data_IF_420094823539
#
_entry.id   IF_420094823539
#
_cell.length_a   1.000
_cell.length_b   1.000
_cell.length_c   1.000
_cell.angle_alpha   90.00
_cell.angle_beta   90.00
_cell.angle_gamma   90.00
#
_symmetry.space_group_name_H-M   'P 1'
#
loop_
_entity.id
_entity.type
_entity.pdbx_description
1 polymer ?
#
# COMPACT_ATOMS: atom_id res chain seq x y z
N UNK A 1 35.54 36.04 -35.43
CA UNK A 1 37.06 34.51 -35.58
C UNK A 1 36.55 33.75 -34.34
N UNK A 2 35.93 32.64 -34.49
CA UNK A 2 36.27 31.62 -33.63
C UNK A 2 37.15 31.13 -32.88
N UNK A 3 37.86 31.80 -31.71
CA UNK A 3 38.97 31.73 -31.15
C UNK A 3 38.73 29.61 -30.83
N UNK A 4 39.99 28.87 -31.65
CA UNK A 4 40.31 28.33 -31.58
C UNK A 4 40.93 27.48 -30.00
N UNK A 5 39.77 26.34 -29.30
CA UNK A 5 40.34 26.16 -28.01
C UNK A 5 41.78 25.37 -28.04
N UNK A 6 42.62 25.65 -26.93
CA UNK A 6 43.99 24.97 -27.04
C UNK A 6 43.71 23.69 -26.56
N UNK A 7 44.50 22.59 -26.84
CA UNK A 7 44.54 21.46 -26.33
C UNK A 7 44.09 21.11 -25.25
N UNK A 8 44.67 22.15 -24.18
CA UNK A 8 44.40 21.44 -22.71
C UNK A 8 43.01 21.90 -22.70
N UNK A 9 42.26 22.92 -22.92
CA UNK A 9 40.96 23.24 -23.18
C UNK A 9 40.12 22.39 -23.20
N UNK A 10 40.41 21.40 -24.69
CA UNK A 10 39.32 20.59 -25.10
C UNK A 10 39.78 19.38 -24.36
N UNK A 11 40.58 19.21 -23.94
CA UNK A 11 41.14 18.24 -22.64
C UNK A 11 39.81 17.96 -21.40
N UNK A 12 40.42 19.59 -20.91
CA UNK A 12 39.04 19.82 -19.57
C UNK A 12 37.71 19.76 -20.24
N UNK A 13 37.28 20.49 -21.27
CA UNK A 13 36.14 20.29 -21.65
C UNK A 13 35.99 18.49 -22.06
N UNK A 14 36.11 17.59 -22.16
CA UNK A 14 36.22 16.00 -22.22
C UNK A 14 36.03 15.77 -21.18
N UNK A 15 36.94 15.90 -20.04
CA UNK A 15 36.83 15.51 -18.65
C UNK A 15 35.84 15.89 -17.50
N UNK A 16 35.58 17.39 -18.22
CA UNK A 16 33.93 17.92 -17.18
C UNK A 16 32.91 17.24 -17.90
N UNK A 17 32.78 17.15 -19.18
CA UNK A 17 31.87 16.25 -19.63
C UNK A 17 31.50 15.18 -18.82
N UNK A 18 32.64 14.32 -19.01
CA UNK A 18 33.00 12.62 -18.55
C UNK A 18 31.96 12.86 -17.12
N UNK A 19 32.29 13.87 -16.01
CA UNK A 19 32.35 13.98 -14.87
C UNK A 19 30.97 14.77 -14.74
N UNK A 20 30.27 15.34 -15.32
CA UNK A 20 28.90 15.73 -15.52
C UNK A 20 27.83 14.44 -16.14
N UNK A 21 27.95 13.82 -16.83
CA UNK A 21 27.64 12.55 -17.27
C UNK A 21 27.54 11.59 -16.02
N UNK A 22 28.66 11.22 -15.49
CA UNK A 22 28.80 10.73 -14.25
C UNK A 22 27.82 11.20 -13.59
N UNK A 23 27.91 11.83 -12.99
CA UNK A 23 26.87 12.97 -12.01
C UNK A 23 25.12 13.01 -12.39
N UNK A 24 25.01 12.90 -13.52
CA UNK A 24 23.63 12.73 -14.03
C UNK A 24 23.57 11.30 -13.82
N UNK A 25 24.07 10.44 -14.34
CA UNK A 25 23.88 8.52 -14.22
C UNK A 25 23.86 8.69 -12.49
N UNK A 26 24.71 8.66 -12.04
CA UNK A 26 24.70 8.92 -10.26
C UNK A 26 23.40 9.21 -9.91
N UNK A 27 22.69 10.31 -9.91
CA UNK A 27 21.77 10.65 -9.82
C UNK A 27 20.57 10.29 -10.65
N UNK A 28 20.13 9.32 -11.38
CA UNK A 28 19.50 8.18 -12.47
C UNK A 28 19.32 7.18 -11.38
N UNK A 29 20.39 6.48 -11.07
CA UNK A 29 20.49 5.42 -9.91
C UNK A 29 19.61 5.61 -9.02
N UNK A 30 20.49 6.86 -7.89
CA UNK A 30 20.18 6.93 -7.00
C UNK A 30 18.12 7.17 -6.86
N UNK A 31 17.96 7.52 -7.60
CA UNK A 31 16.49 8.27 -8.06
C UNK A 31 15.55 7.28 -8.16
N UNK A 32 15.98 6.30 -9.17
CA UNK A 32 15.76 4.96 -9.56
C UNK A 32 15.71 3.78 -8.06
N UNK A 33 16.81 3.61 -6.96
CA UNK A 33 17.02 3.47 -6.01
C UNK A 33 15.49 3.81 -5.16
N UNK A 34 15.26 5.16 -4.84
CA UNK A 34 14.52 5.76 -4.46
C UNK A 34 13.38 5.42 -4.45
N UNK A 35 12.69 5.37 -6.12
CA UNK A 35 11.73 5.40 -6.52
C UNK A 35 11.10 3.60 -6.10
N UNK A 36 12.12 3.26 -6.08
CA UNK A 36 11.86 1.34 -5.84
C UNK A 36 11.43 1.00 -4.52
N UNK A 37 12.15 1.01 -3.52
CA UNK A 37 12.98 0.91 -2.44
C UNK A 37 12.79 1.73 -1.51
N UNK A 38 12.50 2.98 -1.37
CA UNK A 38 12.29 4.04 -0.29
C UNK A 38 10.28 4.44 -0.62
N UNK A 39 10.25 4.87 -1.62
CA UNK A 39 8.86 5.74 -1.86
C UNK A 39 8.12 5.53 -2.77
N UNK A 40 7.18 5.31 -3.35
CA UNK A 40 6.46 4.39 -4.66
C UNK A 40 5.30 5.53 -4.47
N UNK A 41 4.99 5.79 -5.86
CA UNK A 41 3.74 6.95 -5.90
C UNK A 41 2.81 5.80 -6.74
N UNK A 42 1.33 6.19 -6.14
CA UNK A 42 0.36 5.34 -7.00
C UNK A 42 -0.59 6.67 -7.35
N UNK A 43 -1.15 6.18 -8.69
CA UNK A 43 -2.83 7.06 -8.67
C UNK A 43 -3.44 5.62 -8.39
N UNK A 44 -4.80 5.78 -7.92
CA UNK A 44 -5.65 5.07 -7.67
C UNK A 44 -6.76 4.91 -8.67
N UNK A 45 -7.26 3.92 -8.96
CA UNK A 45 -8.45 3.80 -9.85
C UNK A 45 -9.82 3.04 -9.70
N UNK A 46 -9.95 2.06 -8.60
CA UNK A 46 -10.72 1.42 -7.85
C UNK A 46 -11.98 2.74 -7.09
N UNK A 47 -12.89 1.48 -6.59
CA UNK A 47 -13.74 2.40 -5.69
C UNK A 47 -13.95 1.96 -4.36
N UNK A 48 -13.09 1.07 -4.08
CA UNK A 48 -12.67 -0.23 -2.76
C UNK A 48 -12.39 0.93 -1.24
N UNK A 49 -12.26 2.28 -1.62
CA UNK A 49 -11.22 3.73 -0.93
C UNK A 49 -12.40 4.72 -1.23
N UNK A 50 -12.96 4.56 -1.80
CA UNK A 50 -14.11 5.61 -2.22
C UNK A 50 -14.02 7.26 -1.33
N UNK A 51 -14.38 7.00 -0.01
CA UNK A 51 -14.93 7.82 0.83
C UNK A 51 -13.63 8.54 1.17
N UNK A 52 -11.83 7.79 1.42
CA UNK A 52 -10.95 8.43 1.67
C UNK A 52 -10.07 9.09 0.24
N UNK A 53 -10.10 8.52 -0.40
CA UNK A 53 -9.15 7.86 -1.72
C UNK A 53 -10.62 8.09 -3.41
N UNK A 54 -10.29 9.57 -3.56
CA UNK A 54 -10.87 9.60 -5.28
C UNK A 54 -9.96 9.32 -6.09
N UNK A 55 -10.59 8.74 -7.45
CA UNK A 55 -10.06 8.38 -8.81
C UNK A 55 -8.91 8.76 -9.44
N UNK A 56 -8.51 9.67 -8.67
CA UNK A 56 -7.76 10.93 -9.08
C UNK A 56 -6.52 11.18 -8.22
N UNK A 57 -6.56 10.59 -7.22
CA UNK A 57 -5.47 10.99 -5.99
C UNK A 57 -3.96 10.76 -6.28
N UNK A 58 -3.01 11.27 -6.09
CA UNK A 58 -2.07 11.03 -5.92
C UNK A 58 -1.43 10.50 -4.63
N UNK A 59 -1.20 8.66 -4.55
CA UNK A 59 -0.74 8.64 -3.08
C UNK A 59 0.21 8.10 -2.75
N UNK A 60 1.14 8.92 -2.07
CA UNK A 60 2.79 8.33 -1.52
C UNK A 60 2.32 7.23 -0.90
N UNK A 61 3.03 6.27 -1.00
CA UNK A 61 3.47 4.81 -0.32
C UNK A 61 5.29 4.64 -0.04
N UNK A 62 5.04 4.09 1.13
CA UNK A 62 6.47 3.77 1.45
C UNK A 62 6.56 2.12 1.40
N UNK A 63 7.91 1.92 0.72
CA UNK A 63 7.84 0.55 0.44
C UNK A 63 7.87 -0.39 1.31
N UNK A 64 7.48 -2.03 1.59
CA UNK A 64 8.09 -3.04 2.30
C UNK A 64 9.45 -2.88 2.90
N UNK A 65 10.63 -2.25 2.06
CA UNK A 65 12.16 -2.44 2.72
C UNK A 65 11.83 -1.76 3.47
N UNK A 66 11.68 -0.32 3.21
CA UNK A 66 11.93 0.67 4.77
C UNK A 66 11.12 0.49 5.51
N UNK A 67 10.02 -0.31 5.21
CA UNK A 67 8.58 -0.25 6.72
C UNK A 67 8.91 -1.24 7.84
N UNK A 68 9.69 -2.63 7.08
CA UNK A 68 9.83 -3.69 8.02
C UNK A 68 11.43 -3.38 8.91
N UNK A 69 12.13 -2.49 8.79
CA UNK A 69 13.57 -1.72 9.83
C UNK A 69 12.82 -0.94 10.16
N UNK A 70 11.86 0.19 9.81
CA UNK A 70 11.47 1.42 10.96
C UNK A 70 10.02 1.99 11.25
N UNK A 71 8.87 1.35 10.39
CA UNK A 71 7.77 1.45 10.30
C UNK A 71 7.06 0.48 11.09
N UNK A 72 6.48 -0.12 11.93
CA UNK A 72 5.33 -0.54 12.45
C UNK A 72 4.15 -0.52 11.54
N UNK A 73 3.41 -1.43 11.22
CA UNK A 73 2.19 -1.55 10.66
C UNK A 73 1.23 -1.22 11.86
N UNK A 74 0.18 -0.43 12.47
CA UNK A 74 -0.37 0.08 12.94
C UNK A 74 -1.79 -0.41 12.55
N UNK A 75 -3.34 -0.21 13.84
CA UNK A 75 -4.45 0.37 13.17
C UNK A 75 -5.14 1.41 12.60
N UNK A 76 -5.81 1.17 11.14
CA UNK A 76 -6.48 2.83 10.77
C UNK A 76 -5.26 2.65 9.35
N UNK A 77 -4.15 2.38 9.43
CA UNK A 77 -3.34 2.11 8.60
C UNK A 77 -3.77 1.62 6.98
N UNK A 78 -3.64 2.67 5.64
CA UNK A 78 -3.65 1.90 4.43
C UNK A 78 -2.65 1.22 3.93
N UNK A 79 -3.01 -0.23 3.36
CA UNK A 79 -2.04 -0.87 2.76
C UNK A 79 -2.02 -0.88 1.34
N UNK A 80 -1.17 -1.42 0.39
CA UNK A 80 -1.12 -2.00 -0.66
C UNK A 80 -0.75 -3.29 -0.20
N UNK A 81 -1.68 -4.63 -0.54
CA UNK A 81 -1.12 -5.81 -0.41
C UNK A 81 -1.90 -6.93 -1.81
N UNK A 82 -0.82 -7.82 -2.12
CA UNK A 82 -0.78 -8.82 -2.76
C UNK A 82 -1.49 -9.36 -2.74
N UNK A 83 -2.64 -9.96 -3.76
CA UNK A 83 -3.71 -11.18 -3.42
C UNK A 83 -3.16 -12.34 -3.20
N UNK A 84 -3.44 -13.09 -2.18
CA UNK A 84 -2.63 -14.14 -2.01
C UNK A 84 -2.98 -15.38 -3.53
N UNK A 85 -4.09 -15.20 -3.39
CA UNK A 85 -4.62 -16.23 -4.63
C UNK A 85 -4.15 -15.93 -6.13
N UNK A 86 -3.65 -15.15 -6.59
CA UNK A 86 -2.48 -14.57 -8.00
C UNK A 86 -1.03 -14.57 -7.95
N UNK A 87 -0.63 -15.31 -6.93
CA UNK A 87 0.97 -15.67 -6.54
C UNK A 87 1.19 -15.95 -7.84
N UNK A 88 1.94 -15.49 -8.52
CA UNK A 88 2.86 -15.73 -9.45
C UNK A 88 4.62 -15.92 -9.02
N UNK A 89 4.89 -17.21 -10.02
CA UNK A 89 6.22 -17.50 -9.57
C UNK A 89 7.66 -16.33 -9.33
N UNK A 90 7.84 -16.45 -8.37
CA UNK A 90 8.96 -15.61 -7.57
C UNK A 90 9.85 -14.96 -8.53
N UNK A 91 10.77 -16.03 -9.79
CA UNK A 91 11.69 -15.70 -10.74
C UNK A 91 10.85 -15.28 -11.40
N UNK A 92 9.85 -15.28 -12.09
CA UNK A 92 9.20 -14.35 -13.24
C UNK A 92 8.51 -13.12 -12.74
N UNK A 93 8.44 -12.79 -11.73
CA UNK A 93 8.08 -11.57 -11.10
C UNK A 93 9.57 -10.87 -10.65
N UNK A 94 10.55 -11.47 -10.18
CA UNK A 94 11.56 -10.31 -10.38
C UNK A 94 12.42 -10.31 -12.01
N UNK A 95 12.26 -11.04 -12.65
CA UNK A 95 12.75 -10.80 -13.93
C UNK A 95 11.72 -9.68 -15.01
N UNK A 96 10.52 -9.95 -14.41
CA UNK A 96 9.22 -8.83 -14.87
C UNK A 96 10.00 -7.27 -14.68
N UNK A 97 9.98 -7.51 -13.12
CA UNK A 97 10.51 -5.96 -12.42
C UNK A 97 11.92 -5.42 -12.55
N UNK A 98 12.69 -6.67 -13.27
CA UNK A 98 14.43 -5.85 -14.04
C UNK A 98 13.94 -5.13 -15.42
N UNK A 99 13.17 -6.12 -16.04
CA UNK A 99 13.03 -5.50 -17.54
C UNK A 99 11.92 -4.59 -17.67
N UNK A 100 11.09 -4.45 -17.08
CA UNK A 100 10.04 -3.04 -17.39
C UNK A 100 10.34 -2.49 -16.36
N UNK A 101 10.89 -0.99 -17.00
CA UNK A 101 10.81 0.44 -17.00
C UNK A 101 9.16 0.97 -17.08
N UNK A 102 8.86 0.05 -17.50
CA UNK A 102 7.34 0.78 -18.09
C UNK A 102 6.00 0.07 -17.30
N UNK A 103 6.52 -0.38 -16.15
CA UNK A 103 5.30 -1.24 -14.99
C UNK A 103 5.28 -0.05 -13.51
N UNK A 104 5.67 1.16 -14.17
CA UNK A 104 5.09 2.10 -13.04
C UNK A 104 3.74 2.54 -13.03
N UNK A 105 2.66 1.68 -13.72
CA UNK A 105 1.47 2.23 -14.04
C UNK A 105 0.38 1.00 -13.71
N UNK A 106 0.65 -0.07 -14.05
CA UNK A 106 -0.38 -1.34 -14.27
C UNK A 106 0.06 -2.07 -13.59
N UNK A 107 -0.28 -2.89 -12.57
CA UNK A 107 -0.23 -4.22 -11.59
C UNK A 107 -1.54 -4.68 -11.15
N UNK A 108 -2.67 -5.30 -12.06
CA UNK A 108 -3.90 -5.76 -11.59
C UNK A 108 -3.93 -6.50 -10.36
N UNK A 109 -3.11 -6.93 -9.79
CA UNK A 109 -2.86 -7.96 -8.41
C UNK A 109 -2.91 -7.12 -7.66
N UNK A 110 -2.88 -5.80 -6.99
CA UNK A 110 -2.47 -5.49 -5.91
C UNK A 110 -4.09 -4.64 -5.53
N UNK A 111 -4.53 -4.75 -4.09
CA UNK A 111 -5.65 -4.62 -3.57
C UNK A 111 -5.06 -3.68 -2.79
N UNK A 112 -5.96 -2.19 -2.37
CA UNK A 112 -5.78 -1.60 -1.55
C UNK A 112 -7.02 -1.27 -0.58
N UNK A 113 -6.63 -1.65 1.05
CA UNK A 113 -7.55 -1.63 2.05
C UNK A 113 -7.00 -1.10 3.51
N UNK A 114 -7.59 -0.94 4.33
CA UNK A 114 -6.94 0.02 5.46
C UNK A 114 -7.00 -1.10 6.89
N UNK A 115 -5.98 -1.81 7.45
CA UNK A 115 -6.39 -2.06 8.74
C UNK A 115 -7.18 -1.83 9.60
N UNK A 116 -7.91 -2.86 9.81
CA UNK A 116 -9.14 -2.58 10.73
C UNK A 116 -8.88 -3.30 12.58
N UNK A 117 -8.44 -4.57 11.89
CA UNK A 117 -7.89 -5.24 13.14
C UNK A 117 -6.65 -5.65 13.42
N UNK A 118 -5.74 -6.12 14.23
CA UNK A 118 -3.89 -6.90 14.59
C UNK A 118 -4.68 -7.99 15.70
N UNK A 119 -3.14 -8.21 15.80
CA UNK A 119 -3.15 -9.15 16.96
C UNK A 119 -3.10 -8.84 17.70
N UNK A 120 -4.24 -10.16 18.71
CA UNK A 120 -4.69 -9.85 19.75
C UNK A 120 -6.40 -9.69 19.38
N UNK A 121 -6.79 -9.51 18.55
CA UNK A 121 -7.89 -8.83 18.00
C UNK A 121 -8.55 -9.80 17.83
N UNK A 122 -10.24 -10.36 17.83
CA UNK A 122 -10.99 -11.45 17.35
C UNK A 122 -11.83 -10.28 16.16
N UNK A 123 -11.97 -11.15 15.17
CA UNK A 123 -12.93 -10.53 14.34
C UNK A 123 -14.29 -11.62 13.63
N UNK A 124 -15.24 -10.97 14.19
CA UNK A 124 -16.69 -11.69 13.50
C UNK A 124 -17.25 -10.84 12.08
N UNK A 125 -17.56 -12.22 11.05
CA UNK A 125 -18.06 -11.33 9.87
C UNK A 125 -19.22 -12.34 9.92
N UNK A 126 -20.16 -11.28 9.62
CA UNK A 126 -21.75 -11.88 9.08
C UNK A 126 -22.07 -11.18 7.92
N UNK A 127 -22.40 -11.90 6.57
CA UNK A 127 -22.17 -11.08 5.47
C UNK A 127 -21.28 -10.25 5.18
N UNK A 128 -21.70 -8.93 5.00
CA UNK A 128 -21.05 -7.46 4.70
C UNK A 128 -20.88 -6.85 6.64
N UNK A 129 -21.27 -7.47 7.59
CA UNK A 129 -20.88 -6.67 8.72
C UNK A 129 -19.89 -7.20 9.36
N UNK A 130 -18.95 -6.54 9.84
CA UNK A 130 -17.61 -7.09 10.82
C UNK A 130 -18.04 -6.26 12.26
N UNK A 131 -17.55 -7.39 13.16
CA UNK A 131 -17.41 -6.86 14.36
C UNK A 131 -15.95 -6.84 14.70
N UNK A 132 -15.03 -6.09 14.96
CA UNK A 132 -13.74 -6.43 16.00
C UNK A 132 -13.85 -6.18 16.88
N UNK A 133 -13.66 -7.35 17.67
CA UNK A 133 -14.34 -7.92 19.24
C UNK A 133 -12.52 -7.34 19.73
N UNK A 134 -12.75 -5.99 20.64
CA UNK A 134 -11.44 -6.22 21.59
C UNK A 134 -11.85 -5.68 23.05
N UNK A 135 -11.15 -6.35 24.16
CA UNK A 135 -11.73 -6.20 25.22
C UNK A 135 -12.14 -5.12 25.95
N UNK A 136 -11.85 -4.39 25.49
CA UNK A 136 -11.97 -2.31 26.14
C UNK A 136 -12.81 -1.83 25.14
N UNK A 137 -12.79 -1.68 23.39
CA UNK A 137 -13.18 -1.15 22.87
C UNK A 137 -13.87 -2.00 21.28
N UNK A 138 -14.64 -2.00 21.09
CA UNK A 138 -15.13 -3.24 19.77
C UNK A 138 -15.46 -2.29 19.15
N UNK A 139 -15.14 -2.52 17.83
CA UNK A 139 -15.35 -1.93 16.50
C UNK A 139 -17.04 -2.20 15.63
N UNK A 140 -17.64 -2.07 15.15
CA UNK A 140 -18.79 -2.18 14.39
C UNK A 140 -18.99 -1.98 13.31
N UNK A 141 -18.64 -2.29 12.32
CA UNK A 141 -18.89 -2.16 10.30
C UNK A 141 -20.29 -2.29 10.05
N UNK A 142 -21.08 -1.62 10.25
CA UNK A 142 -21.99 -2.29 10.06
C UNK A 142 -23.15 -1.72 8.76
N UNK A 143 -23.44 -2.19 7.71
CA UNK A 143 -24.43 -1.74 6.65
C UNK A 143 -23.93 0.11 5.74
N UNK A 144 -22.10 -0.53 5.39
CA UNK A 144 -21.52 0.87 5.07
C UNK A 144 -20.94 1.32 5.87
N UNK A 145 -20.70 1.54 7.33
CA UNK A 145 -20.55 2.39 7.68
C UNK A 145 -20.04 2.10 9.21
N UNK A 146 -19.16 2.73 9.90
CA UNK A 146 -18.69 2.60 11.56
C UNK A 146 -19.59 3.01 12.35
N UNK A 147 -20.09 2.16 13.72
CA UNK A 147 -21.14 1.99 14.17
C UNK A 147 -20.79 2.41 15.93
N UNK A 148 -20.77 3.63 16.39
CA UNK A 148 -20.29 3.37 18.02
C UNK A 148 -21.13 3.65 18.99
N UNK A 149 -20.97 2.78 19.90
CA UNK A 149 -22.11 2.34 20.95
C UNK A 149 -22.92 1.30 20.92
N UNK A 150 -22.95 0.68 19.21
CA UNK A 150 -23.53 -0.27 19.30
C UNK A 150 -22.91 -1.88 20.16
N UNK A 151 -24.69 -2.28 20.99
CA UNK A 151 -24.17 -3.68 21.76
C UNK A 151 -24.57 -5.03 21.26
N UNK A 152 -23.24 -5.27 21.31
CA UNK A 152 -22.60 -6.99 21.37
C UNK A 152 -23.47 -7.89 21.54
N UNK A 153 -24.40 -8.04 21.80
CA UNK A 153 -25.50 -8.84 22.27
C UNK A 153 -26.11 -8.73 20.94
N UNK A 154 -26.50 -7.42 20.23
CA UNK A 154 -27.09 -7.12 19.21
C UNK A 154 -26.79 -7.50 17.80
N UNK A 155 -25.40 -7.78 18.02
CA UNK A 155 -24.74 -8.88 16.62
C UNK A 155 -24.91 -9.68 16.84
N UNK A 156 -25.41 -10.91 17.09
CA UNK A 156 -25.29 -12.17 17.59
C UNK A 156 -26.46 -12.54 17.71
N UNK A 157 -27.40 -11.46 17.19
CA UNK A 157 -28.96 -11.88 17.84
C UNK A 157 -29.80 -12.22 16.59
N UNK A 158 -29.09 -13.21 15.57
CA UNK A 158 -29.85 -13.82 14.24
C UNK A 158 -29.07 -14.74 13.83
N UNK A 159 -29.77 -15.75 13.60
CA UNK A 159 -29.32 -17.61 13.04
C UNK A 159 -28.45 -17.11 11.39
N UNK A 160 -27.68 -16.42 11.38
CA UNK A 160 -26.68 -15.97 10.37
C UNK A 160 -25.49 -16.73 10.62
N UNK A 161 -24.57 -16.98 9.60
CA UNK A 161 -23.00 -17.78 10.21
C UNK A 161 -22.28 -16.84 9.99
N UNK A 162 -21.34 -16.59 11.42
CA UNK A 162 -20.74 -16.02 12.14
C UNK A 162 -19.42 -16.55 11.42
N UNK A 163 -18.62 -15.93 11.00
CA UNK A 163 -16.67 -16.05 10.37
C UNK A 163 -15.98 -15.72 11.82
N UNK A 164 -15.55 -16.08 12.67
CA UNK A 164 -14.32 -15.98 13.38
C UNK A 164 -12.99 -16.21 12.89
N UNK A 165 -12.14 -15.07 13.36
CA UNK A 165 -10.50 -15.13 12.75
C UNK A 165 -10.07 -14.34 14.41
N UNK A 166 -9.79 -15.01 14.82
CA UNK A 166 -8.42 -15.38 16.15
C UNK A 166 -6.85 -14.94 14.96
N UNK A 167 -6.74 -13.51 15.21
CA UNK A 167 -5.66 -12.56 14.54
C UNK A 167 -4.37 -13.42 15.35
N UNK A 168 -3.49 -14.23 14.72
CA UNK A 168 -1.78 -13.86 15.44
C UNK A 168 -0.90 -13.12 15.07
N UNK A 169 0.26 -13.75 15.30
CA UNK A 169 0.79 -12.63 15.03
C UNK A 169 1.50 -12.19 13.60
N UNK A 170 1.92 -10.57 13.40
CA UNK A 170 1.93 -10.32 12.06
C UNK A 170 0.65 -10.83 10.98
N UNK A 171 -0.30 -11.02 11.19
CA UNK A 171 -1.81 -11.15 10.76
C UNK A 171 -2.79 -9.78 10.90
N UNK A 172 -3.30 -9.61 10.11
CA UNK A 172 -3.75 -7.88 10.06
C UNK A 172 -5.35 -8.60 9.15
N UNK A 173 -6.33 -7.82 9.69
CA UNK A 173 -7.39 -8.30 8.70
C UNK A 173 -7.84 -6.71 8.13
N UNK A 174 -8.22 -6.29 6.99
CA UNK A 174 -8.10 -5.70 6.20
C UNK A 174 -9.25 -5.02 5.48
N UNK A 175 -10.02 -3.70 5.73
CA UNK A 175 -11.75 -3.78 5.60
C UNK A 175 -11.53 -2.90 4.37
N UNK A 176 -12.31 -3.13 3.03
CA UNK A 176 -12.25 -1.67 1.94
C UNK A 176 -13.44 -0.59 2.70
N UNK A 177 -12.94 0.30 2.53
CA UNK A 177 -14.03 1.78 3.24
C UNK A 177 -14.89 1.77 2.67
N UNK A 178 -15.16 1.11 1.39
CA UNK A 178 -16.35 1.45 0.53
C UNK A 178 -16.97 -0.35 1.09
N UNK A 179 -17.29 -0.50 1.97
CA UNK A 179 -18.15 -1.95 2.64
C UNK A 179 -18.81 -2.73 1.76
N UNK A 180 -19.62 -2.23 0.55
CA UNK A 180 -20.33 -2.58 0.02
C UNK A 180 -18.96 -3.39 -1.27
N UNK A 181 -18.27 -3.35 -1.31
CA UNK A 181 -17.46 -3.99 -2.15
C UNK A 181 -17.00 -4.90 -1.41
N UNK A 182 -17.21 -6.27 -1.35
CA UNK A 182 -16.48 -7.83 -1.20
C UNK A 182 -15.55 -8.51 -2.17
N UNK A 183 -14.28 -7.41 -1.88
CA UNK A 183 -12.79 -7.54 -2.12
C UNK A 183 -12.09 -7.32 -1.05
N UNK A 184 -12.27 -8.06 0.47
CA UNK A 184 -11.13 -7.83 1.28
C UNK A 184 -11.12 -8.99 2.15
N UNK A 185 -10.80 -8.89 3.60
CA UNK A 185 -10.54 -9.99 4.25
C UNK A 185 -11.61 -10.53 4.77
N UNK A 186 -12.95 -10.12 4.81
CA UNK A 186 -14.18 -10.51 5.08
C UNK A 186 -14.67 -11.97 4.17
N UNK A 187 -14.24 -11.69 2.78
CA UNK A 187 -13.98 -13.01 1.92
C UNK A 187 -12.75 -13.73 1.86
N UNK A 188 -11.38 -13.11 1.96
CA UNK A 188 -10.17 -14.08 1.93
C UNK A 188 -9.70 -14.08 3.31
N UNK A 189 -10.26 -13.89 4.39
CA UNK A 189 -9.30 -13.87 5.48
C UNK A 189 -8.06 -12.99 6.10
N UNK A 190 -7.75 -13.28 6.89
CA UNK A 190 -6.63 -11.96 7.42
C UNK A 190 -4.97 -12.33 6.71
N UNK A 191 -4.76 -10.73 6.40
CA UNK A 191 -3.96 -11.10 5.04
C UNK A 191 -2.26 -11.25 6.36
N UNK A 192 -1.22 -12.01 6.13
CA UNK A 192 0.21 -11.97 6.82
C UNK A 192 1.12 -10.31 6.32
N UNK A 193 2.00 -10.29 6.94
CA UNK A 193 2.80 -8.92 7.03
C UNK A 193 3.66 -9.33 5.89
N UNK A 194 3.91 -9.93 5.41
CA UNK A 194 4.84 -10.68 3.81
C UNK A 194 4.12 -10.25 2.91
N UNK A 195 2.81 -10.42 2.90
CA UNK A 195 1.77 -9.81 1.68
C UNK A 195 1.61 -8.33 1.90
N UNK A 196 2.20 -7.66 2.76
CA UNK A 196 1.94 -6.42 2.77
C UNK A 196 3.01 -5.94 2.12
N UNK A 197 2.82 -4.62 0.42
CA UNK A 197 3.90 -4.34 0.42
C UNK A 197 4.20 -2.54 0.10
N UNK A 198 3.04 -2.12 0.89
CA UNK A 198 3.37 -0.81 1.60
C UNK A 198 2.41 -0.03 2.33
N UNK A 199 2.95 0.84 2.80
CA UNK A 199 1.87 1.93 3.73
C UNK A 199 2.01 3.32 2.88
N UNK A 200 0.67 3.67 3.14
CA UNK A 200 0.34 5.19 2.90
C UNK A 200 0.54 5.87 3.73
N UNK A 201 1.41 6.73 3.43
CA UNK A 201 2.15 8.21 4.33
C UNK A 201 1.19 9.24 3.41
N UNK A 202 1.32 9.39 2.60
CA UNK A 202 0.83 10.74 2.50
C UNK A 202 -0.41 10.97 1.21
N UNK A 203 -1.41 11.59 1.33
CA UNK A 203 -2.25 11.72 0.13
C UNK A 203 -2.15 13.31 -0.63
N UNK A 204 -2.43 13.53 -1.81
CA UNK A 204 -1.97 14.55 -2.83
C UNK A 204 -3.18 14.79 -3.67
N UNK A 205 -4.19 15.64 -3.12
CA UNK A 205 -5.55 16.15 -3.43
C UNK A 205 -5.60 17.31 -3.81
N UNK A 206 -5.44 17.58 -5.20
CA UNK A 206 -5.15 18.61 -5.72
C UNK A 206 -3.71 19.47 -4.86
N UNK A 207 -4.08 20.44 -4.97
CA UNK A 207 -2.84 21.47 -4.16
C UNK A 207 -2.80 20.66 -2.29
N UNK A 208 -3.07 20.21 -2.22
CA UNK A 208 -3.48 20.11 -0.90
C UNK A 208 -2.62 18.42 -0.27
N UNK A 209 -1.69 18.55 0.77
CA UNK A 209 -1.36 17.30 1.09
C UNK A 209 -2.13 17.18 2.50
N UNK A 210 -2.31 15.83 2.74
CA UNK A 210 -3.49 15.72 3.92
C UNK A 210 -2.44 14.10 4.13
N UNK A 211 -2.19 13.81 5.19
CA UNK A 211 -1.78 12.85 6.15
C UNK A 211 -2.78 11.55 6.35
#
# INVERSE_FOLDING_TARGET
MPGYLTFEQRLLRKQRRKIFFKIILLFLLSNYFFTKFVLQIFTFQGDEMFSLITKNNTLVFVSKHIRTFFIPLTLNDIVIYEDPNLRYNFIFKFLRDLFFLNNIFNIGSYKIAKIVATWGDLVYVKGFDVLVYRQVNNSYYLNGNLMIGYKLNDFFGFDEVIKCYSLKKNEFFLLNENLEILNDSRVFGPVGQADILSFLLLKIMGYKVVK
#
